data_IF_424293641870
#
_entry.id   IF_424293641870
#
_cell.length_a   1.000
_cell.length_b   1.000
_cell.length_c   1.000
_cell.angle_alpha   90.00
_cell.angle_beta   90.00
_cell.angle_gamma   90.00
#
_symmetry.space_group_name_H-M   'P 1'
#
loop_
_entity.id
_entity.type
_entity.pdbx_description
1 polymer ?
#
# COMPACT_ATOMS: atom_id res chain seq x y z
N UNK A 1 28.81 -7.71 4.44
CA UNK A 1 27.85 -7.01 5.24
C UNK A 1 28.02 -5.93 6.25
N UNK A 2 27.34 -5.04 5.66
CA UNK A 2 27.55 -3.27 5.69
C UNK A 2 25.86 -2.71 6.06
N UNK A 3 25.57 -3.87 7.46
CA UNK A 3 23.83 -3.66 7.78
C UNK A 3 23.71 -1.79 9.05
N UNK A 4 24.67 -1.35 9.58
CA UNK A 4 25.17 -0.16 10.19
C UNK A 4 24.53 0.71 9.42
N UNK A 5 25.35 0.98 8.42
CA UNK A 5 25.43 2.51 7.91
C UNK A 5 23.86 2.92 7.01
N UNK A 6 22.68 1.97 6.39
CA UNK A 6 21.92 2.44 6.38
C UNK A 6 20.71 2.16 7.23
N UNK A 7 20.98 1.45 8.56
CA UNK A 7 19.98 1.67 9.83
C UNK A 7 19.81 3.16 10.36
N UNK A 8 21.31 3.19 10.71
CA UNK A 8 21.81 4.87 11.41
C UNK A 8 21.04 6.13 10.27
N UNK A 9 21.05 6.36 8.98
CA UNK A 9 20.74 7.00 8.20
C UNK A 9 19.38 6.58 8.04
N UNK A 10 18.38 5.68 8.14
CA UNK A 10 17.47 5.58 8.78
C UNK A 10 16.47 5.91 9.73
N UNK A 11 17.22 5.93 10.88
CA UNK A 11 16.85 6.51 11.97
C UNK A 11 16.82 7.93 12.26
N UNK A 12 18.43 8.21 11.86
CA UNK A 12 18.56 9.86 11.52
C UNK A 12 17.26 10.88 11.01
N UNK A 13 17.04 10.36 9.52
CA UNK A 13 15.73 10.63 9.08
C UNK A 13 14.34 10.42 9.48
N UNK A 14 14.08 9.77 10.40
CA UNK A 14 12.80 9.08 11.00
C UNK A 14 12.67 10.37 12.43
N UNK A 15 14.02 10.48 12.94
CA UNK A 15 13.87 11.81 13.86
C UNK A 15 13.54 13.12 13.51
N UNK A 16 14.59 13.41 11.95
CA UNK A 16 14.17 14.47 11.38
C UNK A 16 12.62 14.55 11.30
N UNK A 17 12.13 13.96 11.06
CA UNK A 17 10.68 14.32 10.26
C UNK A 17 9.73 13.89 11.34
N UNK A 18 9.79 13.29 12.46
CA UNK A 18 9.26 12.88 13.87
C UNK A 18 9.58 14.23 14.16
N UNK A 19 10.78 15.05 14.86
CA UNK A 19 10.69 16.31 14.93
C UNK A 19 9.98 17.47 14.16
N UNK A 20 10.10 17.40 12.77
CA UNK A 20 9.42 18.07 11.63
C UNK A 20 7.86 17.72 11.98
N UNK A 21 7.39 16.81 12.61
CA UNK A 21 5.67 16.73 13.38
C UNK A 21 5.38 16.69 14.66
N UNK A 22 6.46 16.56 15.17
CA UNK A 22 5.85 16.93 16.96
C UNK A 22 5.94 15.81 16.96
N UNK A 23 6.19 14.81 16.75
CA UNK A 23 5.50 13.20 17.64
C UNK A 23 7.33 12.38 17.87
N UNK A 24 7.69 13.07 18.91
CA UNK A 24 9.12 12.30 19.00
C UNK A 24 9.18 11.25 19.90
N UNK A 25 9.65 9.96 20.13
CA UNK A 25 9.06 8.66 20.60
C UNK A 25 9.52 8.13 22.16
N UNK A 26 10.23 9.38 22.42
CA UNK A 26 10.43 9.32 23.47
C UNK A 26 10.57 11.09 24.42
N UNK A 27 9.88 11.58 24.58
CA UNK A 27 9.60 13.28 25.05
C UNK A 27 8.99 12.97 26.41
N UNK A 28 9.51 13.29 27.28
CA UNK A 28 8.61 13.73 29.00
C UNK A 28 7.93 14.67 28.59
N UNK A 29 8.07 15.59 27.50
CA UNK A 29 7.41 16.66 27.45
C UNK A 29 6.04 16.49 26.51
N UNK A 30 5.91 15.39 26.06
CA UNK A 30 4.53 14.92 25.36
C UNK A 30 3.85 14.52 26.55
N UNK A 31 4.33 13.23 27.22
CA UNK A 31 3.31 13.14 28.32
C UNK A 31 2.72 14.35 29.31
N UNK A 32 3.97 15.11 29.40
CA UNK A 32 3.05 16.66 29.93
C UNK A 32 2.31 17.48 29.43
N UNK A 33 2.19 17.41 28.11
CA UNK A 33 1.38 18.11 26.59
C UNK A 33 -0.25 17.18 27.07
N UNK A 34 -0.28 16.27 27.27
CA UNK A 34 -1.23 14.47 27.20
C UNK A 34 -1.81 15.00 28.43
N UNK A 35 -1.11 15.40 29.57
CA UNK A 35 -1.87 15.89 30.82
C UNK A 35 -2.53 17.27 31.09
N UNK A 36 -2.32 18.12 29.62
CA UNK A 36 -2.82 19.68 29.60
C UNK A 36 -3.71 19.63 28.48
N UNK A 37 -4.61 18.29 28.17
CA UNK A 37 -5.73 18.06 27.10
C UNK A 37 -4.97 18.70 26.08
N UNK A 38 -4.07 18.95 25.12
CA UNK A 38 -3.71 19.46 24.38
C UNK A 38 -3.36 18.23 23.19
N UNK A 39 -3.66 16.54 23.18
CA UNK A 39 -3.32 15.64 22.41
C UNK A 39 -2.98 16.07 21.14
N UNK A 40 -2.22 16.57 20.07
CA UNK A 40 -2.48 16.53 17.97
C UNK A 40 -2.07 15.27 18.31
N UNK A 41 -2.64 13.81 18.37
CA UNK A 41 -2.20 12.69 17.44
C UNK A 41 -2.46 13.41 16.23
N UNK A 42 -1.54 12.70 14.65
CA UNK A 42 -1.26 13.03 13.72
C UNK A 42 -2.52 11.25 12.96
N UNK A 43 -3.17 11.04 14.16
CA UNK A 43 -3.54 9.19 13.40
C UNK A 43 -4.58 9.36 13.97
N UNK A 44 -5.48 9.75 14.65
CA UNK A 44 -6.11 9.46 15.11
C UNK A 44 -6.98 8.90 14.01
N UNK A 45 -6.93 9.73 12.80
CA UNK A 45 -8.04 9.33 12.10
C UNK A 45 -7.81 7.60 11.14
N UNK A 46 -6.45 6.83 11.89
CA UNK A 46 -5.84 5.96 10.66
C UNK A 46 -7.34 4.44 11.99
N UNK A 47 -8.00 3.87 11.18
CA UNK A 47 -8.80 3.11 11.50
C UNK A 47 -8.04 1.68 11.68
N UNK A 48 -8.76 0.69 11.65
CA UNK A 48 -7.72 -0.90 11.67
C UNK A 48 -7.57 -1.76 10.80
N UNK A 49 -7.69 -1.30 9.13
CA UNK A 49 -7.17 -1.48 8.48
C UNK A 49 -5.86 -0.95 7.42
N UNK A 50 -5.42 -1.82 6.81
CA UNK A 50 -4.30 -0.72 5.48
C UNK A 50 -4.20 -2.12 4.95
N UNK A 51 -4.96 -1.08 3.76
CA UNK A 51 -4.70 -2.28 2.50
C UNK A 51 -2.96 -1.65 1.71
N UNK A 52 -2.30 -2.43 0.47
CA UNK A 52 -1.41 -1.88 -0.34
C UNK A 52 -2.22 -2.55 -1.37
N UNK A 53 -1.90 -2.07 -2.61
CA UNK A 53 -1.77 -2.72 -4.09
C UNK A 53 -0.77 -2.27 -4.88
N UNK A 54 -0.23 -3.35 -5.75
CA UNK A 54 0.38 -2.83 -7.07
C UNK A 54 -0.17 -2.49 -8.15
N UNK A 55 -0.57 -1.70 -8.65
CA UNK A 55 -1.16 -2.00 -10.24
C UNK A 55 -0.64 -1.50 -11.33
N UNK A 56 -0.87 -2.07 -12.45
CA UNK A 56 -0.22 -1.04 -13.74
C UNK A 56 -1.37 -0.09 -14.11
N UNK A 57 -0.29 1.05 -14.64
CA UNK A 57 -0.93 2.33 -15.35
C UNK A 57 -0.65 2.68 -16.59
N UNK A 58 -0.55 2.01 -17.47
CA UNK A 58 -0.42 1.33 -18.56
C UNK A 58 -0.90 0.43 -19.26
N UNK A 59 -1.52 0.62 -20.41
CA UNK A 59 -1.90 -0.70 -21.18
C UNK A 59 -0.86 -1.55 -21.74
N UNK A 60 0.80 -1.15 -21.52
CA UNK A 60 1.74 -2.31 -22.01
C UNK A 60 2.21 -3.13 -20.62
N UNK A 61 1.77 -2.73 -19.22
CA UNK A 61 2.02 -3.22 -18.05
C UNK A 61 3.37 -3.51 -17.76
N UNK A 62 4.30 -2.07 -18.34
CA UNK A 62 5.56 -1.80 -17.56
C UNK A 62 5.57 -0.67 -17.49
N UNK A 63 4.65 -0.53 -16.81
CA UNK A 63 4.68 0.80 -15.73
C UNK A 63 3.44 0.74 -14.31
N UNK A 64 4.19 0.81 -13.27
CA UNK A 64 3.08 0.44 -12.11
C UNK A 64 2.83 1.37 -10.79
N UNK A 65 2.15 1.71 -10.28
CA UNK A 65 1.61 2.16 -9.39
C UNK A 65 1.73 2.21 -8.04
N UNK A 66 1.82 2.37 -6.91
CA UNK A 66 1.45 1.85 -5.42
C UNK A 66 0.30 2.82 -5.40
N UNK A 67 -0.13 2.13 -4.71
CA UNK A 67 -2.06 2.14 -3.72
C UNK A 67 -1.55 2.12 -2.00
N UNK A 68 -1.99 2.96 -1.35
CA UNK A 68 -2.22 2.65 -0.10
C UNK A 68 -3.06 3.03 0.19
N UNK A 69 -4.32 2.33 1.06
CA UNK A 69 -5.63 2.47 1.19
C UNK A 69 -5.58 2.06 3.07
N UNK A 70 -6.13 3.14 3.48
CA UNK A 70 -6.12 3.61 4.93
C UNK A 70 -7.63 3.54 4.94
N UNK A 71 -7.97 2.58 5.91
CA UNK A 71 -9.34 2.80 6.80
C UNK A 71 -9.71 4.18 7.62
N UNK A 72 -10.36 4.55 7.38
CA UNK A 72 -10.23 5.70 8.07
C UNK A 72 -12.26 6.25 8.62
N UNK A 73 -12.86 5.50 9.50
CA UNK A 73 -13.67 5.75 10.05
C UNK A 73 -14.53 6.82 10.28
N UNK A 74 -14.07 7.88 10.31
CA UNK A 74 -14.57 9.48 10.72
C UNK A 74 -13.64 10.15 9.19
N UNK A 75 -14.42 10.41 8.09
CA UNK A 75 -14.02 11.54 7.11
C UNK A 75 -13.58 12.97 7.15
N UNK A 76 -14.38 13.39 8.52
CA UNK A 76 -14.18 14.83 8.96
C UNK A 76 -12.82 15.13 9.20
N UNK A 77 -12.58 13.61 10.33
CA UNK A 77 -11.75 13.69 11.54
C UNK A 77 -10.00 13.70 10.33
N UNK A 78 -10.18 12.81 9.65
CA UNK A 78 -9.72 12.05 8.46
C UNK A 78 -8.97 13.75 7.73
N UNK A 79 -9.84 14.38 6.95
CA UNK A 79 -9.66 15.44 6.51
C UNK A 79 -9.02 16.43 7.89
N UNK A 80 -9.60 16.59 8.49
CA UNK A 80 -9.19 17.38 9.21
C UNK A 80 -7.60 17.39 9.87
N UNK A 81 -7.11 16.09 10.15
CA UNK A 81 -6.33 15.88 10.50
C UNK A 81 -5.02 15.84 9.19
N UNK A 82 -5.13 15.30 8.30
CA UNK A 82 -4.57 15.61 6.84
C UNK A 82 -4.27 17.15 6.54
N UNK A 83 -5.65 18.46 6.86
CA UNK A 83 -5.22 19.74 6.51
C UNK A 83 -4.15 19.75 7.61
N UNK A 84 -4.54 19.58 8.82
CA UNK A 84 -3.68 20.14 10.34
C UNK A 84 -2.16 19.87 9.94
N UNK A 85 -1.81 18.20 8.40
CA UNK A 85 -0.66 18.12 8.86
C UNK A 85 -0.10 18.73 7.30
N UNK A 86 -0.73 19.36 6.29
CA UNK A 86 -0.66 19.85 5.33
C UNK A 86 -0.07 21.80 5.49
N UNK A 87 -0.91 22.17 6.50
CA UNK A 87 -0.42 23.45 7.13
C UNK A 87 0.44 23.47 7.82
N UNK A 88 0.75 22.28 8.61
CA UNK A 88 2.44 22.38 9.44
C UNK A 88 3.72 22.23 8.31
N UNK A 89 3.28 21.83 7.37
CA UNK A 89 3.61 21.58 5.87
C UNK A 89 4.22 22.84 5.18
N UNK A 90 3.12 23.48 4.45
CA UNK A 90 3.31 24.62 4.20
C UNK A 90 4.09 25.81 4.86
N UNK A 91 4.15 26.10 6.68
CA UNK A 91 4.39 26.98 7.49
C UNK A 91 5.74 26.52 7.11
N UNK A 92 6.40 25.47 6.89
CA UNK A 92 7.73 24.82 7.19
C UNK A 92 8.52 25.14 5.32
N UNK A 93 7.85 24.96 4.47
CA UNK A 93 8.28 24.76 2.93
C UNK A 93 7.58 25.94 1.56
N UNK A 94 7.96 26.42 1.04
CA UNK A 94 7.45 27.59 0.27
C UNK A 94 6.75 26.40 -1.08
N UNK A 95 6.46 24.79 -0.65
CA UNK A 95 5.81 24.09 -1.56
C UNK A 95 4.31 24.73 -1.77
N UNK A 96 4.05 25.01 -3.08
CA UNK A 96 2.82 24.78 -3.33
C UNK A 96 2.22 23.47 -3.52
N UNK A 97 0.93 23.57 -2.50
CA UNK A 97 0.06 22.71 -2.67
C UNK A 97 -0.55 22.59 -3.50
N UNK A 98 -1.25 21.64 -4.20
CA UNK A 98 -2.01 21.36 -5.75
C UNK A 98 -2.99 20.98 -5.22
N UNK A 99 -4.21 20.98 -5.46
CA UNK A 99 -5.46 19.67 -5.52
C UNK A 99 -6.73 20.32 -6.84
N UNK A 100 -6.91 19.12 -7.18
CA UNK A 100 -7.63 19.16 -8.51
C UNK A 100 -8.84 18.34 -8.28
N UNK A 101 -9.88 18.61 -8.91
CA UNK A 101 -11.50 17.85 -8.77
C UNK A 101 -11.54 16.14 -9.93
N UNK A 102 -11.38 15.49 -9.28
CA UNK A 102 -11.79 14.06 -10.68
C UNK A 102 -13.06 13.54 -9.87
N UNK A 103 -14.35 13.31 -10.99
CA UNK A 103 -15.69 13.24 -10.76
C UNK A 103 -16.00 13.55 -9.33
N UNK A 104 -16.02 14.35 -8.88
CA UNK A 104 -16.64 14.78 -7.33
C UNK A 104 -15.47 14.39 -6.76
N UNK A 105 -14.41 14.23 -6.41
CA UNK A 105 -13.34 14.10 -5.70
C UNK A 105 -12.43 14.78 -5.50
N UNK A 106 -11.90 15.72 -4.74
CA UNK A 106 -11.07 16.29 -4.25
C UNK A 106 -9.52 15.18 -4.48
N UNK A 107 -8.49 15.17 -5.25
CA UNK A 107 -7.56 14.72 -4.92
C UNK A 107 -6.08 15.97 -4.71
N UNK A 108 -5.57 15.75 -3.83
CA UNK A 108 -4.69 16.66 -3.19
C UNK A 108 -2.95 16.06 -2.99
N UNK A 109 -2.12 16.50 -3.26
CA UNK A 109 -0.64 16.51 -3.21
C UNK A 109 -0.20 16.65 -1.90
N UNK A 110 0.17 15.60 -1.13
CA UNK A 110 0.69 15.65 -0.08
C UNK A 110 2.12 15.24 -0.33
N UNK A 111 2.69 16.58 -0.39
CA UNK A 111 4.36 16.98 -0.62
C UNK A 111 5.31 17.37 0.54
N UNK A 112 5.25 16.18 1.34
CA UNK A 112 6.17 15.40 2.29
C UNK A 112 6.81 13.99 2.13
N UNK A 113 8.51 14.07 1.66
CA UNK A 113 9.18 13.51 1.27
C UNK A 113 9.22 12.46 2.60
N UNK A 114 8.75 11.17 2.56
CA UNK A 114 9.40 10.50 4.10
C UNK A 114 8.50 10.00 4.79
N UNK A 115 6.88 10.69 4.66
CA UNK A 115 6.15 10.86 5.68
C UNK A 115 5.24 8.99 6.11
N UNK A 116 5.35 8.45 4.81
CA UNK A 116 4.82 7.38 5.14
C UNK A 116 5.88 6.24 5.61
N UNK A 117 6.64 7.00 5.28
CA UNK A 117 8.00 5.60 5.31
C UNK A 117 8.49 6.19 7.51
N UNK A 118 7.97 6.89 7.68
CA UNK A 118 7.92 7.25 9.48
C UNK A 118 7.29 6.22 9.96
N UNK A 119 6.04 5.91 9.62
CA UNK A 119 4.72 4.87 10.17
C UNK A 119 4.88 3.71 9.54
N UNK A 120 5.33 3.41 8.41
CA UNK A 120 4.80 1.80 7.96
C UNK A 120 5.80 0.82 7.03
N UNK A 121 7.00 1.88 7.51
CA UNK A 121 8.48 1.19 7.48
C UNK A 121 9.10 1.42 5.84
N UNK A 122 10.39 0.48 5.43
CA UNK A 122 10.71 0.22 4.40
C UNK A 122 9.51 0.24 3.01
N UNK A 123 8.77 -0.43 3.62
CA UNK A 123 7.69 -0.95 2.67
C UNK A 123 6.99 0.10 1.89
N UNK A 124 7.02 1.41 2.82
CA UNK A 124 6.54 2.15 1.84
C UNK A 124 7.03 3.58 1.10
N UNK A 125 8.53 3.05 1.17
CA UNK A 125 9.18 3.99 -0.10
C UNK A 125 8.94 4.63 -0.78
N UNK A 126 7.89 4.00 -1.32
CA UNK A 126 7.40 4.20 -3.32
C UNK A 126 6.50 5.34 -3.11
N UNK A 127 5.74 5.93 -2.01
CA UNK A 127 5.05 7.30 -1.74
C UNK A 127 5.97 8.37 -1.26
N UNK A 128 6.67 8.34 -2.16
CA UNK A 128 7.32 9.85 -2.00
C UNK A 128 6.26 10.39 -2.48
N UNK A 129 6.27 11.33 -1.88
CA UNK A 129 5.23 12.66 -1.86
C UNK A 129 3.72 12.30 -2.55
N UNK A 130 3.05 11.43 -2.29
CA UNK A 130 2.08 10.96 -2.55
C UNK A 130 0.81 12.02 -2.92
N UNK A 131 0.21 11.49 -3.84
CA UNK A 131 -1.65 12.06 -3.97
C UNK A 131 -2.27 11.49 -3.01
N UNK A 132 -3.24 11.76 -2.73
CA UNK A 132 -4.64 11.65 -1.50
C UNK A 132 -6.10 11.75 -2.04
N UNK A 133 -6.61 11.06 -2.02
CA UNK A 133 -8.04 11.61 -2.08
C UNK A 133 -9.11 10.44 -0.95
N UNK A 134 -9.86 10.97 -0.80
CA UNK A 134 -10.48 10.52 1.06
C UNK A 134 -12.01 9.78 -0.02
N UNK A 135 -12.01 8.77 -0.21
CA UNK A 135 -13.02 8.04 -0.46
C UNK A 135 -13.66 7.02 0.30
N UNK A 136 -15.57 7.28 0.35
CA UNK A 136 -16.06 6.93 1.70
C UNK A 136 -15.26 7.03 3.00
N UNK A 137 -15.02 5.81 3.69
CA UNK A 137 -14.83 6.10 5.04
C UNK A 137 -13.30 5.18 4.42
N UNK A 138 -12.64 5.48 3.54
CA UNK A 138 -10.77 5.23 3.08
C UNK A 138 -10.31 6.42 2.90
N UNK A 139 -9.29 7.00 3.13
CA UNK A 139 -8.07 7.56 2.87
C UNK A 139 -7.05 6.97 1.37
N UNK A 140 -7.11 6.94 -0.03
CA UNK A 140 -6.42 6.44 -0.45
C UNK A 140 -5.20 7.34 -1.50
N UNK A 141 -3.77 6.57 -0.63
CA UNK A 141 -2.70 7.42 -1.48
C UNK A 141 -2.24 6.85 -2.67
N UNK A 142 -1.48 7.14 -3.61
CA UNK A 142 -1.10 6.98 -4.81
C UNK A 142 0.34 7.92 -5.13
N UNK A 143 1.61 6.99 -5.27
CA UNK A 143 2.36 7.74 -6.48
C UNK A 143 2.10 8.14 -7.81
N UNK A 144 0.93 7.72 -8.11
CA UNK A 144 0.54 7.84 -9.20
C UNK A 144 -0.83 8.30 -9.73
N UNK A 145 -1.07 9.53 -10.46
CA UNK A 145 -2.45 10.18 -10.61
C UNK A 145 -3.62 9.27 -11.34
N UNK A 146 -2.96 8.42 -11.99
CA UNK A 146 -4.19 7.55 -13.10
C UNK A 146 -4.53 6.18 -12.25
N UNK A 147 -3.77 6.15 -10.98
CA UNK A 147 -4.20 4.97 -10.14
C UNK A 147 -5.38 5.56 -9.16
N UNK A 148 -4.82 6.43 -8.63
CA UNK A 148 -5.70 7.03 -8.18
C UNK A 148 -7.45 7.26 -8.82
N UNK A 149 -7.53 7.98 -9.93
CA UNK A 149 -8.17 8.18 -11.00
C UNK A 149 -8.74 6.69 -11.26
N UNK A 150 -8.49 5.60 -11.01
CA UNK A 150 -9.07 4.34 -11.33
C UNK A 150 -9.70 3.58 -10.06
N UNK A 151 -9.13 4.40 -8.57
CA UNK A 151 -9.43 4.02 -7.62
C UNK A 151 -10.79 4.40 -7.02
N UNK A 152 -11.02 5.47 -7.79
CA UNK A 152 -12.50 6.68 -7.70
C UNK A 152 -13.15 5.84 -8.83
N UNK A 153 -13.15 5.45 -9.93
CA UNK A 153 -13.72 4.89 -10.90
C UNK A 153 -14.47 3.30 -10.47
N UNK A 154 -13.48 2.76 -9.68
CA UNK A 154 -13.95 1.88 -9.06
C UNK A 154 -14.94 1.69 -7.83
N UNK A 155 -14.79 3.40 -6.97
CA UNK A 155 -15.14 3.31 -6.29
C UNK A 155 -16.90 3.98 -6.39
N UNK A 156 -16.78 4.35 -7.11
CA UNK A 156 -18.21 4.84 -8.05
C UNK A 156 -18.86 4.17 -8.84
N UNK A 157 -18.14 2.68 -8.97
CA UNK A 157 -18.76 1.87 -9.81
C UNK A 157 -18.73 1.85 -11.28
N UNK A 158 -17.83 2.60 -11.83
CA UNK A 158 -17.27 2.60 -13.29
C UNK A 158 -16.73 1.55 -13.58
N UNK A 159 -15.51 0.96 -12.66
CA UNK A 159 -14.45 0.16 -13.17
C UNK A 159 -14.94 -1.02 -11.85
N UNK A 160 -14.56 -2.15 -12.55
CA UNK A 160 -14.80 -3.48 -11.81
C UNK A 160 -13.68 -3.67 -11.08
N UNK A 161 -13.92 -4.19 -9.76
CA UNK A 161 -12.68 -4.59 -8.68
C UNK A 161 -12.45 -5.80 -9.12
N UNK A 162 -11.50 -5.81 -7.62
CA UNK A 162 -10.96 -7.62 -7.87
C UNK A 162 -12.48 -8.41 -7.49
N UNK A 163 -13.14 -8.44 -6.25
CA UNK A 163 -14.50 -8.90 -5.92
C UNK A 163 -15.49 -9.52 -7.06
N UNK A 164 -15.49 -8.85 -7.92
CA UNK A 164 -16.26 -9.04 -9.53
C UNK A 164 -15.85 -9.77 -10.21
N UNK A 165 -14.15 -10.30 -9.66
CA UNK A 165 -13.91 -11.57 -10.73
C UNK A 165 -14.19 -12.80 -10.12
N UNK A 166 -14.67 -13.71 -10.92
CA UNK A 166 -14.97 -15.03 -10.84
C UNK A 166 -13.94 -16.22 -10.44
N UNK A 167 -12.77 -15.90 -10.80
CA UNK A 167 -11.36 -16.68 -10.86
C UNK A 167 -11.24 -16.66 -9.05
N UNK A 168 -11.16 -15.06 -9.12
CA UNK A 168 -10.63 -14.61 -7.46
C UNK A 168 -11.58 -14.86 -6.75
N UNK A 169 -12.64 -15.01 -7.00
CA UNK A 169 -13.89 -15.01 -5.58
C UNK A 169 -14.09 -16.92 -5.34
N UNK A 170 -13.66 -17.63 -6.38
CA UNK A 170 -13.37 -19.16 -6.15
C UNK A 170 -12.01 -18.92 -5.89
N UNK A 171 -11.28 -18.42 -5.67
CA UNK A 171 -9.71 -18.56 -4.86
C UNK A 171 -9.45 -18.28 -3.74
N UNK A 172 -10.62 -17.02 -3.35
CA UNK A 172 -10.48 -16.57 -2.00
C UNK A 172 -11.12 -17.55 -0.94
N UNK A 173 -12.41 -17.85 -1.43
CA UNK A 173 -13.34 -18.79 -0.74
C UNK A 173 -12.22 -19.95 0.15
N UNK A 174 -10.81 -20.27 -0.23
CA UNK A 174 -10.29 -21.49 0.79
C UNK A 174 -9.74 -20.50 1.48
N UNK A 175 -9.84 -19.29 2.16
CA UNK A 175 -9.49 -18.38 3.38
C UNK A 175 -10.58 -17.96 4.14
N UNK A 176 -10.27 -18.04 5.14
CA UNK A 176 -11.60 -17.40 5.97
C UNK A 176 -11.63 -15.83 5.94
N UNK A 177 -12.42 -15.27 5.79
CA UNK A 177 -13.23 -13.81 5.62
C UNK A 177 -12.71 -12.60 5.86
N UNK A 178 -11.61 -12.94 7.22
CA UNK A 178 -11.19 -12.39 8.20
C UNK A 178 -9.37 -13.13 8.23
N UNK A 179 -8.42 -11.48 8.56
CA UNK A 179 -7.36 -12.16 8.43
C UNK A 179 -6.85 -11.02 9.37
N UNK A 180 -5.61 -11.57 9.85
CA UNK A 180 -4.86 -10.37 10.67
C UNK A 180 -3.76 -9.81 9.80
N UNK A 181 -3.74 -10.51 8.50
CA UNK A 181 -2.60 -10.04 7.77
C UNK A 181 -3.13 -11.67 6.42
N UNK A 182 -3.22 -10.63 5.19
CA UNK A 182 -3.51 -11.51 3.76
C UNK A 182 -2.62 -10.25 2.63
N UNK A 183 -2.23 -11.68 1.98
CA UNK A 183 -1.51 -11.05 0.64
C UNK A 183 -1.67 -12.03 -0.24
N UNK A 184 -2.59 -11.58 -1.18
CA UNK A 184 -2.81 -12.16 -2.93
C UNK A 184 -1.83 -11.76 -3.73
N UNK A 185 -1.80 -12.53 -5.13
CA UNK A 185 -1.03 -12.39 -5.81
C UNK A 185 -1.69 -12.66 -7.01
N UNK A 186 -1.84 -12.29 -8.31
CA UNK A 186 -2.04 -13.11 -9.79
C UNK A 186 -0.77 -12.64 -10.45
N UNK A 187 0.21 -14.06 -10.27
CA UNK A 187 1.46 -14.15 -10.96
C UNK A 187 1.63 -13.64 -12.39
N UNK A 188 0.55 -14.66 -13.34
CA UNK A 188 0.55 -13.74 -15.32
C UNK A 188 0.42 -12.32 -14.98
N UNK A 189 -0.28 -11.99 -14.03
CA UNK A 189 -0.62 -10.45 -14.19
C UNK A 189 0.42 -9.60 -13.47
N UNK A 190 1.37 -10.00 -13.06
CA UNK A 190 2.10 -9.58 -12.00
C UNK A 190 4.07 -9.81 -12.67
N UNK A 191 3.71 -10.58 -13.41
CA UNK A 191 5.20 -10.96 -14.08
C UNK A 191 5.90 -10.11 -14.88
N UNK A 192 4.97 -9.09 -15.50
CA UNK A 192 5.91 -8.03 -16.40
C UNK A 192 6.33 -6.80 -15.47
N UNK A 193 5.81 -6.93 -14.17
CA UNK A 193 6.51 -5.76 -13.14
C UNK A 193 7.36 -6.97 -12.02
N UNK A 194 7.49 -7.77 -12.43
CA UNK A 194 8.55 -8.20 -10.97
C UNK A 194 9.77 -7.99 -11.27
N UNK A 195 10.15 -8.38 -12.55
CA UNK A 195 11.87 -8.13 -12.65
C UNK A 195 12.23 -6.52 -12.49
N UNK A 196 11.16 -6.00 -12.35
CA UNK A 196 11.63 -4.34 -12.21
C UNK A 196 11.79 -4.15 -10.52
N UNK A 197 11.32 -4.90 -9.75
CA UNK A 197 11.35 -5.12 -8.38
C UNK A 197 12.62 -6.11 -7.59
N UNK A 198 13.01 -6.89 -8.40
CA UNK A 198 14.51 -7.65 -8.14
C UNK A 198 15.61 -7.06 -8.47
N UNK A 199 16.97 -7.21 -7.76
CA UNK A 199 18.18 -7.10 -7.97
C UNK A 199 18.34 -7.86 -9.95
N UNK A 200 19.57 -7.64 -10.14
CA UNK A 200 19.86 -7.83 -12.00
C UNK A 200 19.95 -9.35 -11.88
N UNK A 201 20.56 -10.02 -10.73
CA UNK A 201 20.24 -11.63 -10.89
C UNK A 201 19.24 -11.87 -11.17
N UNK A 202 18.28 -11.81 -9.76
CA UNK A 202 17.08 -12.33 -9.52
C UNK A 202 15.94 -12.33 -10.88
N UNK A 203 15.80 -11.05 -11.30
CA UNK A 203 14.93 -10.61 -12.21
C UNK A 203 15.70 -11.38 -13.70
N UNK A 204 17.01 -11.59 -14.35
CA UNK A 204 17.06 -12.51 -15.14
C UNK A 204 17.01 -14.10 -15.05
N UNK A 205 17.06 -14.12 -13.79
CA UNK A 205 16.42 -15.95 -13.44
C UNK A 205 14.79 -16.14 -13.18
N UNK A 206 14.02 -14.77 -13.48
CA UNK A 206 13.20 -14.62 -13.07
C UNK A 206 12.39 -15.33 -14.65
N UNK A 207 13.00 -13.97 -15.43
CA UNK A 207 12.85 -13.59 -16.93
C UNK A 207 13.22 -15.30 -17.82
N UNK A 208 14.09 -16.43 -17.34
CA UNK A 208 14.24 -17.19 -17.89
C UNK A 208 13.61 -18.16 -17.38
N UNK A 209 12.85 -18.16 -16.57
CA UNK A 209 11.98 -19.17 -15.67
C UNK A 209 10.23 -18.51 -15.55
N UNK A 210 9.98 -17.96 -16.75
CA UNK A 210 8.93 -17.19 -17.08
C UNK A 210 7.49 -18.29 -16.98
N UNK A 211 8.01 -19.17 -17.50
CA UNK A 211 6.83 -20.61 -18.00
C UNK A 211 6.76 -21.10 -16.52
N UNK A 212 7.73 -21.27 -15.87
CA UNK A 212 7.08 -21.78 -14.92
C UNK A 212 6.86 -20.92 -12.95
N UNK A 213 7.30 -19.47 -13.55
CA UNK A 213 6.82 -18.50 -12.70
C UNK A 213 5.33 -18.44 -13.02
N UNK A 214 4.85 -18.16 -14.00
CA UNK A 214 3.23 -18.10 -14.56
C UNK A 214 2.24 -19.21 -14.41
N UNK A 215 2.97 -20.42 -14.09
CA UNK A 215 2.03 -21.28 -14.13
C UNK A 215 2.05 -21.30 -12.66
N UNK A 216 2.47 -20.63 -11.79
CA UNK A 216 1.86 -20.20 -10.11
C UNK A 216 0.67 -19.11 -10.33
N UNK A 217 -0.30 -19.49 -10.77
CA UNK A 217 -1.41 -18.72 -11.04
C UNK A 217 -2.06 -17.61 -10.05
N UNK A 218 -2.44 -17.96 -9.32
CA UNK A 218 -2.79 -17.53 -7.73
C UNK A 218 -2.46 -17.71 -6.85
N UNK A 219 -1.60 -17.32 -6.00
CA UNK A 219 -0.68 -17.39 -4.59
C UNK A 219 -1.01 -16.44 -3.64
N UNK A 220 -1.94 -17.04 -2.41
CA UNK A 220 -2.62 -16.54 -1.40
C UNK A 220 -1.85 -17.20 0.19
N UNK A 221 -1.69 -16.39 0.66
CA UNK A 221 -1.13 -16.15 1.97
C UNK A 221 -1.49 -15.53 3.31
N UNK A 222 -2.58 -16.16 4.12
CA UNK A 222 -3.36 -15.76 5.10
C UNK A 222 -2.64 -15.47 6.42
N UNK A 223 -2.05 -14.71 7.35
CA UNK A 223 -2.16 -15.29 8.60
C UNK A 223 -3.35 -14.88 10.02
N UNK A 224 -3.67 -15.83 10.96
CA UNK A 224 -4.98 -15.57 11.91
C UNK A 224 -4.02 -15.62 13.30
N UNK A 225 -4.09 -14.72 14.10
CA UNK A 225 -3.85 -14.84 15.33
C UNK A 225 -4.73 -15.36 16.19
N UNK A 226 -4.57 -16.63 16.54
CA UNK A 226 -5.40 -17.36 18.09
C UNK A 226 -4.63 -17.57 18.96
N UNK A 227 -5.55 -17.64 19.70
CA UNK A 227 -4.77 -17.72 21.06
C UNK A 227 -3.55 -17.87 21.51
N UNK A 228 -2.87 -17.31 21.83
CA UNK A 228 -1.17 -17.80 21.73
C UNK A 228 -0.62 -18.06 20.74
N UNK A 229 -0.23 -17.98 19.67
CA UNK A 229 -0.58 -18.70 18.24
C UNK A 229 -1.07 -17.85 16.89
N UNK A 230 -0.20 -18.06 15.72
CA UNK A 230 -0.54 -17.69 14.69
C UNK A 230 -1.04 -18.98 13.41
N UNK A 231 -2.13 -19.20 13.06
CA UNK A 231 -2.27 -20.23 11.89
C UNK A 231 -1.66 -19.10 10.88
N UNK A 232 -1.26 -20.31 9.90
CA UNK A 232 -1.13 -19.46 8.62
C UNK A 232 -1.41 -20.47 7.49
N UNK A 233 -1.85 -19.88 6.58
CA UNK A 233 -3.01 -20.54 5.51
C UNK A 233 -1.80 -20.01 4.08
N UNK A 234 -1.53 -21.34 2.99
CA UNK A 234 -1.18 -20.70 1.60
C UNK A 234 -1.64 -21.76 1.23
N UNK A 235 -2.37 -20.97 -0.13
CA UNK A 235 -2.61 -21.59 -1.22
C UNK A 235 -2.19 -20.89 -2.71
N UNK A 236 -1.66 -22.10 -3.13
CA UNK A 236 -1.31 -21.88 -4.46
C UNK A 236 -2.21 -22.76 -5.54
N UNK A 237 -2.77 -22.41 -6.70
CA UNK A 237 -3.24 -22.21 -7.76
C UNK A 237 -2.39 -22.53 -9.13
N UNK A 238 -2.00 -23.70 -9.21
CA UNK A 238 -0.93 -24.50 -10.17
C UNK A 238 -1.96 -24.75 -11.93
N UNK A 239 -1.24 -23.89 -12.61
CA UNK A 239 -2.07 -24.33 -13.63
C UNK A 239 -0.98 -24.02 -14.94
N UNK A 240 -0.41 -25.16 -15.69
CA UNK A 240 0.92 -25.27 -16.96
C UNK A 240 0.49 -24.03 -17.69
N UNK A 241 1.79 -23.01 -17.82
CA UNK A 241 1.44 -21.65 -18.96
C UNK A 241 2.15 -22.55 -20.37
N UNK A 242 0.76 -22.35 -21.22
CA UNK A 242 1.52 -23.37 -22.38
C UNK A 242 1.43 -24.99 -22.88
N UNK A 243 0.03 -25.34 -22.22
CA UNK A 243 -0.18 -26.46 -22.10
C UNK A 243 -0.39 -27.34 -23.17
N UNK A 244 0.73 -28.14 -24.45
CA UNK A 244 -0.14 -29.25 -25.16
C UNK A 244 -1.10 -30.14 -24.51
N UNK A 245 -2.52 -30.55 -24.85
CA UNK A 245 -3.50 -31.45 -24.19
C UNK A 245 -2.57 -32.31 -23.79
N UNK A 246 -2.76 -32.80 -22.69
CA UNK A 246 -2.73 -34.43 -22.03
C UNK A 246 -2.38 -35.43 -23.11
N UNK A 247 -1.41 -36.13 -23.41
CA UNK A 247 -1.00 -37.25 -23.82
C UNK A 247 -1.70 -38.38 -22.90
N UNK A 248 -2.26 -38.56 -22.12
CA UNK A 248 -2.60 -39.23 -20.94
C UNK A 248 -4.33 -39.52 -21.11
N UNK A 249 -4.47 -39.77 -22.45
CA UNK A 249 -5.52 -41.04 -22.57
C UNK A 249 -4.85 -42.26 -23.29
N UNK A 250 -4.80 -43.16 -22.16
CA UNK A 250 -5.12 -44.52 -22.86
C UNK A 250 -4.67 -45.24 -21.41
#
# INVERSE_FOLDING_TARGET
MKEDEGFQEYEKTQDQIAGFLGVQRKDKKIDRKRRRGKDVDYFDWIGQEIGMALIPVNKKGDKQAYVAIIHSPDRENAQHDLDKIEKKIRHRSPVRFKEYEYQNHTIKYLKLKGFFRLFMGKMFKQFDKPKYAVLDDFVIFSNDTTALHRMIDVSNGKLANLPMNSEYRQFFRKFESNSNYFLYTNTPTLFPFLPGLLDKGSARTLRKNEKLATSFRQVGLQLLSEDGYFSAKLHVEYKPSGGKKSLFNR
#
